data_IF_242697655720
#
_entry.id   IF_242697655720
#
_cell.length_a   1.000
_cell.length_b   1.000
_cell.length_c   1.000
_cell.angle_alpha   90.00
_cell.angle_beta   90.00
_cell.angle_gamma   90.00
#
_symmetry.space_group_name_H-M   'P 1'
#
loop_
_entity.id
_entity.type
_entity.pdbx_description
1 polymer ?
#
# COMPACT_ATOMS: atom_id res chain seq x y z
N UNK A 1 -26.47 19.90 -11.24
CA UNK A 1 -27.62 19.98 -10.06
C UNK A 1 -28.19 18.74 -9.97
N UNK A 2 -27.79 17.54 -9.27
CA UNK A 2 -28.38 16.06 -9.08
C UNK A 2 -28.43 15.79 -7.39
N UNK A 3 -29.41 15.17 -7.33
CA UNK A 3 -29.98 14.37 -5.87
C UNK A 3 -30.06 13.05 -6.53
N UNK A 4 -29.66 11.88 -5.57
CA UNK A 4 -30.40 10.97 -6.12
C UNK A 4 -30.26 10.51 -7.64
N UNK A 5 -29.21 10.71 -8.70
CA UNK A 5 -29.15 10.67 -9.97
C UNK A 5 -30.02 10.95 -10.29
N UNK A 6 -31.29 11.83 -9.79
CA UNK A 6 -32.19 12.99 -10.69
C UNK A 6 -31.68 14.32 -11.02
N UNK A 7 -31.73 14.51 -12.12
CA UNK A 7 -31.11 16.21 -13.03
C UNK A 7 -32.26 17.08 -12.38
N UNK A 8 -31.97 18.15 -12.00
CA UNK A 8 -32.51 19.26 -11.33
C UNK A 8 -32.11 20.82 -11.81
N UNK A 9 -33.12 21.93 -12.14
CA UNK A 9 -32.18 22.70 -12.27
C UNK A 9 -31.60 23.42 -11.52
N UNK A 10 -30.49 24.69 -11.53
CA UNK A 10 -30.10 25.25 -9.98
C UNK A 10 -31.35 25.12 -9.11
N UNK A 11 -32.21 26.30 -9.30
CA UNK A 11 -33.24 26.65 -8.25
C UNK A 11 -33.88 25.44 -7.79
N UNK A 12 -34.45 24.75 -9.02
CA UNK A 12 -34.99 23.46 -7.94
C UNK A 12 -34.39 22.54 -6.87
N UNK A 13 -32.80 22.84 -7.02
CA UNK A 13 -31.93 21.81 -6.18
C UNK A 13 -31.59 22.42 -5.02
N UNK A 14 -31.22 24.22 -5.18
CA UNK A 14 -31.30 24.35 -3.98
C UNK A 14 -32.42 24.61 -3.26
N UNK A 15 -33.48 24.40 -3.82
CA UNK A 15 -35.06 24.23 -3.21
C UNK A 15 -34.91 23.05 -2.21
N UNK A 16 -34.79 21.67 -3.00
CA UNK A 16 -34.80 20.47 -2.43
C UNK A 16 -33.66 20.44 -1.42
N UNK A 17 -32.70 20.85 -1.37
CA UNK A 17 -31.70 20.56 -0.45
C UNK A 17 -32.25 21.83 0.66
N UNK A 18 -32.97 22.62 0.68
CA UNK A 18 -33.18 23.58 2.12
C UNK A 18 -33.90 22.62 2.51
N UNK A 19 -35.04 21.90 2.04
CA UNK A 19 -35.84 20.41 3.05
C UNK A 19 -35.12 19.83 3.85
N UNK A 20 -33.38 19.93 3.34
CA UNK A 20 -32.63 18.61 4.24
C UNK A 20 -31.53 19.04 5.22
N UNK A 21 -32.61 19.02 6.54
CA UNK A 21 -31.96 19.78 7.68
C UNK A 21 -31.05 18.57 8.08
N UNK A 22 -29.78 18.64 7.58
CA UNK A 22 -28.56 17.76 7.58
C UNK A 22 -28.48 18.05 9.28
N UNK A 23 -28.55 19.23 9.81
CA UNK A 23 -28.28 19.48 11.61
C UNK A 23 -28.52 18.80 12.51
N UNK A 24 -29.95 17.64 12.31
CA UNK A 24 -30.16 16.69 13.21
C UNK A 24 -29.80 15.23 13.16
N UNK A 25 -29.35 14.77 14.01
CA UNK A 25 -29.52 13.15 14.30
C UNK A 25 -29.99 12.23 13.35
N UNK A 26 -31.40 12.88 13.84
CA UNK A 26 -32.16 11.98 13.40
C UNK A 26 -32.71 12.03 11.64
N UNK A 27 -32.77 12.88 11.12
CA UNK A 27 -32.64 13.39 9.67
C UNK A 27 -31.32 12.73 8.94
N UNK A 28 -30.35 12.69 9.83
CA UNK A 28 -28.79 11.80 9.18
C UNK A 28 -29.01 10.56 9.04
N UNK A 29 -29.32 9.69 10.29
CA UNK A 29 -29.75 8.44 10.15
C UNK A 29 -31.10 8.02 9.14
N UNK A 30 -31.85 8.76 8.85
CA UNK A 30 -33.08 8.86 7.89
C UNK A 30 -32.17 8.65 6.54
N UNK A 31 -31.01 9.74 6.25
CA UNK A 31 -30.33 9.91 4.76
C UNK A 31 -29.56 9.04 4.64
N UNK A 32 -28.57 8.40 5.87
CA UNK A 32 -28.06 7.07 5.58
C UNK A 32 -28.93 5.60 4.91
N UNK A 33 -29.87 5.77 5.71
CA UNK A 33 -30.69 4.62 5.26
C UNK A 33 -31.13 4.78 3.71
N UNK A 34 -31.56 5.98 3.56
CA UNK A 34 -31.57 6.54 2.06
C UNK A 34 -30.49 6.03 1.00
N UNK A 35 -29.43 6.48 1.49
CA UNK A 35 -28.64 6.58 0.66
C UNK A 35 -28.25 4.98 0.67
N UNK A 36 -28.15 4.16 2.16
CA UNK A 36 -28.06 2.54 1.53
C UNK A 36 -28.59 1.47 0.54
N UNK A 37 -30.09 2.32 0.99
CA UNK A 37 -30.72 1.83 -0.28
C UNK A 37 -30.97 2.32 -1.39
N UNK A 38 -30.50 2.88 -1.88
CA UNK A 38 -29.90 3.54 -3.20
C UNK A 38 -28.78 2.75 -3.55
N UNK A 39 -27.50 3.11 -3.10
CA UNK A 39 -26.39 1.91 -3.33
C UNK A 39 -26.69 0.41 -3.50
N UNK A 40 -27.95 -0.25 -2.20
CA UNK A 40 -28.11 -1.61 -2.85
C UNK A 40 -29.11 -1.71 -4.11
N UNK A 41 -29.60 -0.62 -4.75
CA UNK A 41 -30.50 -0.59 -5.97
C UNK A 41 -29.66 -0.32 -7.05
N UNK A 42 -28.10 0.49 -6.74
CA UNK A 42 -27.20 0.44 -8.22
C UNK A 42 -26.92 -0.46 -8.61
N UNK A 43 -26.61 -0.36 -9.95
CA UNK A 43 -25.60 -1.26 -10.78
C UNK A 43 -24.54 -1.80 -9.94
N UNK A 44 -23.97 -2.85 -9.76
CA UNK A 44 -22.89 -3.31 -8.95
C UNK A 44 -22.10 -3.26 -10.09
N UNK A 45 -20.87 -2.23 -10.15
CA UNK A 45 -19.40 -2.29 -10.43
C UNK A 45 -18.24 -3.21 -10.19
N UNK A 46 -18.67 -4.44 -10.37
CA UNK A 46 -18.24 -5.61 -9.97
C UNK A 46 -16.96 -5.64 -10.15
N UNK A 47 -16.35 -4.87 -11.12
CA UNK A 47 -14.59 -4.63 -11.10
C UNK A 47 -14.43 -3.49 -11.31
N UNK A 48 -14.27 -2.22 -11.13
CA UNK A 48 -13.69 -1.10 -11.34
C UNK A 48 -12.35 -1.04 -12.23
N UNK A 49 -12.56 -1.22 -13.38
CA UNK A 49 -11.52 -1.19 -14.53
C UNK A 49 -11.32 -0.12 -15.56
N UNK A 50 -10.44 0.87 -15.65
CA UNK A 50 -10.07 1.82 -16.51
C UNK A 50 -8.84 1.61 -17.22
N UNK A 51 -8.76 2.12 -18.77
CA UNK A 51 -7.94 2.37 -19.05
C UNK A 51 -7.52 1.15 -20.10
N UNK A 52 -6.08 0.29 -19.95
CA UNK A 52 -5.82 -0.47 -20.61
C UNK A 52 -5.47 -1.64 -19.80
N UNK A 53 -6.59 -2.67 -19.68
CA UNK A 53 -6.49 -3.73 -19.10
C UNK A 53 -6.00 -5.13 -19.16
N UNK A 54 -4.87 -5.16 -19.17
CA UNK A 54 -4.39 -6.96 -20.01
C UNK A 54 -4.50 -8.08 -18.99
N UNK A 55 -4.18 -9.38 -19.11
CA UNK A 55 -4.08 -10.07 -18.52
C UNK A 55 -3.95 -9.85 -16.78
N UNK A 56 -4.81 -8.92 -16.32
CA UNK A 56 -5.10 -9.00 -14.99
C UNK A 56 -6.53 -9.09 -14.48
N UNK A 57 -6.61 -9.11 -12.95
CA UNK A 57 -7.37 -9.66 -11.71
C UNK A 57 -7.07 -8.48 -10.14
N UNK A 58 -8.43 -8.17 -9.85
CA UNK A 58 -8.43 -7.55 -8.71
C UNK A 58 -9.51 -5.85 -8.87
N UNK A 59 -10.09 -5.16 -8.57
CA UNK A 59 -10.11 -4.26 -8.45
C UNK A 59 -9.97 -2.39 -8.01
N UNK A 60 -10.52 -1.48 -8.91
CA UNK A 60 -9.67 -0.19 -9.09
C UNK A 60 -8.47 -0.48 -9.93
N UNK A 61 -8.51 -1.22 -10.87
CA UNK A 61 -7.42 -1.16 -12.19
C UNK A 61 -7.39 -0.18 -12.95
N UNK A 62 -6.24 0.40 -13.16
CA UNK A 62 -6.13 1.49 -14.30
C UNK A 62 -4.74 1.41 -15.20
N UNK A 63 -4.37 0.77 -15.95
CA UNK A 63 -3.34 0.89 -17.32
C UNK A 63 -2.72 -0.40 -16.87
N UNK A 64 -2.94 -1.48 -16.73
CA UNK A 64 -2.37 -2.41 -15.81
C UNK A 64 -2.14 -3.55 -16.41
N UNK A 65 -0.77 -4.30 -16.66
CA UNK A 65 -0.38 -4.99 -17.55
C UNK A 65 -0.29 -6.26 -16.35
N UNK A 66 -0.36 -8.30 -16.51
CA UNK A 66 -0.15 -9.07 -15.95
C UNK A 66 -0.23 -8.75 -14.26
N UNK A 67 -1.45 -8.23 -13.64
CA UNK A 67 -1.16 -7.81 -12.73
C UNK A 67 -2.62 -8.54 -11.44
N UNK A 68 -1.82 -9.80 -11.04
CA UNK A 68 -2.82 -10.50 -10.22
C UNK A 68 -3.17 -10.61 -8.52
N UNK A 69 -4.31 -10.59 -8.55
CA UNK A 69 -5.48 -10.08 -7.53
C UNK A 69 -4.58 -8.84 -6.76
N UNK A 70 -5.00 -7.85 -7.58
CA UNK A 70 -4.57 -6.47 -7.35
C UNK A 70 -5.68 -5.40 -6.93
N UNK A 71 -5.21 -4.63 -6.29
CA UNK A 71 -6.54 -3.42 -6.09
C UNK A 71 -5.57 -1.98 -5.66
N UNK A 72 -6.80 -0.85 -6.38
CA UNK A 72 -6.28 0.30 -6.53
C UNK A 72 -4.55 0.61 -7.29
N UNK A 73 -4.58 -0.15 -8.37
CA UNK A 73 -3.24 0.20 -9.38
C UNK A 73 -3.49 1.17 -10.18
N UNK A 74 -2.43 1.83 -10.54
CA UNK A 74 -2.62 2.69 -11.15
C UNK A 74 -0.93 2.34 -12.47
N UNK A 75 -1.64 2.20 -13.15
CA UNK A 75 0.13 1.92 -14.39
C UNK A 75 0.92 0.64 -13.61
N UNK A 76 0.68 -0.22 -13.73
CA UNK A 76 1.04 -1.17 -12.83
C UNK A 76 1.27 -2.62 -13.74
N UNK A 77 2.51 -3.45 -13.71
CA UNK A 77 2.92 -4.47 -14.17
C UNK A 77 3.25 -5.42 -13.60
N UNK A 78 3.03 -6.44 -14.11
CA UNK A 78 3.92 -8.09 -13.58
C UNK A 78 3.73 -7.78 -11.82
N UNK A 79 2.52 -7.39 -11.05
CA UNK A 79 2.50 -7.58 -10.00
C UNK A 79 1.59 -8.59 -9.43
N UNK A 80 1.39 -8.74 -8.06
CA UNK A 80 0.62 -9.74 -7.57
C UNK A 80 0.46 -9.31 -6.01
N UNK A 81 -0.98 -9.45 -5.40
CA UNK A 81 -1.61 -9.22 -4.42
C UNK A 81 -0.70 -7.73 -3.71
N UNK A 82 -0.75 -7.01 -4.76
CA UNK A 82 -0.20 -5.70 -4.39
C UNK A 82 -2.07 -4.46 -4.39
N UNK A 83 -1.67 -4.02 -2.97
CA UNK A 83 -2.99 -3.19 -2.88
C UNK A 83 -1.90 -1.56 -2.46
N UNK A 84 -3.03 -0.59 -3.10
CA UNK A 84 -3.03 0.76 -2.98
C UNK A 84 -1.38 0.83 -4.18
N UNK A 85 -1.26 1.54 -5.22
CA UNK A 85 -0.01 1.34 -5.79
C UNK A 85 0.06 2.20 -7.44
N UNK A 86 1.06 3.27 -7.51
CA UNK A 86 1.32 3.91 -8.75
C UNK A 86 2.62 3.63 -9.15
N UNK A 87 2.23 3.10 -10.40
CA UNK A 87 3.96 3.03 -11.15
C UNK A 87 4.59 1.96 -10.91
N UNK A 88 3.70 1.11 -10.27
CA UNK A 88 4.40 -0.42 -10.35
C UNK A 88 4.52 -1.23 -10.64
N UNK A 89 6.39 -1.79 -10.69
CA UNK A 89 6.66 -2.87 -11.44
C UNK A 89 7.24 -3.92 -10.41
N UNK A 90 6.92 -5.28 -11.16
CA UNK A 90 7.78 -6.37 -10.63
C UNK A 90 7.27 -6.19 -8.93
N UNK A 91 6.41 -6.10 -8.38
CA UNK A 91 6.10 -6.10 -7.07
C UNK A 91 5.15 -6.97 -6.47
N UNK A 92 5.35 -7.79 -5.38
CA UNK A 92 4.59 -8.97 -4.58
C UNK A 92 4.34 -8.74 -3.17
N UNK A 93 2.95 -8.88 -3.08
CA UNK A 93 2.34 -8.67 -1.33
C UNK A 93 2.92 -7.75 -0.60
N UNK A 94 3.25 -6.44 -1.72
CA UNK A 94 3.17 -5.13 -1.48
C UNK A 94 1.90 -4.10 -0.32
N UNK A 95 2.17 -3.48 0.20
CA UNK A 95 0.87 -2.69 0.48
C UNK A 95 1.40 -1.07 0.51
N UNK A 96 0.61 -0.05 -0.36
CA UNK A 96 1.05 1.68 -0.69
C UNK A 96 2.34 1.53 -0.68
N UNK A 97 2.88 1.26 -2.60
CA UNK A 97 3.67 1.67 -3.21
C UNK A 97 3.98 2.24 -4.01
N UNK A 98 5.20 2.65 -4.83
CA UNK A 98 5.40 3.28 -5.66
C UNK A 98 6.93 3.13 -5.97
N UNK A 99 7.19 1.95 -6.56
CA UNK A 99 8.41 1.93 -7.52
C UNK A 99 8.08 0.36 -8.33
N UNK A 100 10.08 -0.07 -8.00
CA UNK A 100 9.81 -1.66 -8.97
C UNK A 100 10.56 -2.57 -8.21
N UNK A 101 10.72 -4.12 -8.02
CA UNK A 101 10.93 -4.80 -7.77
C UNK A 101 11.22 -5.09 -6.33
N UNK A 102 10.08 -5.24 -6.11
CA UNK A 102 9.32 -5.36 -4.19
C UNK A 102 9.14 -6.71 -3.90
N UNK A 103 9.27 -7.04 -3.00
CA UNK A 103 8.68 -7.66 -2.23
C UNK A 103 8.25 -7.98 -0.40
N UNK A 104 6.80 -8.51 -0.59
CA UNK A 104 6.47 -8.20 0.91
C UNK A 104 7.10 -6.03 1.76
N UNK A 105 6.89 -5.17 0.89
CA UNK A 105 7.22 -4.32 1.80
C UNK A 105 5.74 -3.54 2.05
N UNK A 106 5.60 -2.70 3.19
CA UNK A 106 4.27 -1.97 3.43
C UNK A 106 5.00 -0.75 4.04
N UNK A 107 4.04 0.46 3.65
CA UNK A 107 3.99 1.83 3.23
C UNK A 107 5.67 2.08 3.07
N UNK A 108 6.19 1.78 1.84
CA UNK A 108 7.18 1.85 1.16
C UNK A 108 6.79 3.26 0.03
N UNK A 109 6.29 4.34 0.15
CA UNK A 109 5.91 5.14 -0.99
C UNK A 109 7.12 6.36 -1.16
N UNK A 110 8.11 6.43 -2.16
CA UNK A 110 8.38 5.33 -3.20
C UNK A 110 8.83 4.09 -2.21
N UNK A 111 8.57 3.19 -2.61
CA UNK A 111 9.39 1.59 -2.50
C UNK A 111 10.81 1.74 -3.20
N UNK A 112 12.16 1.72 -2.34
CA UNK A 112 13.29 1.50 -2.75
C UNK A 112 13.62 -0.18 -3.96
N UNK A 113 14.27 0.22 -4.85
CA UNK A 113 14.41 -0.84 -5.22
C UNK A 113 14.94 -1.71 -5.13
N UNK A 114 15.11 -3.04 -5.70
CA UNK A 114 15.14 -4.42 -5.36
C UNK A 114 15.32 -4.29 -3.81
N UNK A 115 14.14 -4.61 -3.24
CA UNK A 115 13.32 -4.10 -1.88
C UNK A 115 12.70 -5.10 -0.97
N UNK A 116 12.74 -5.83 -0.25
CA UNK A 116 11.80 -6.84 0.58
C UNK A 116 11.92 -6.72 1.91
N UNK A 117 10.79 -7.15 2.24
CA UNK A 117 10.42 -7.39 3.73
C UNK A 117 10.70 -5.78 5.13
N UNK A 118 10.50 -4.63 4.19
CA UNK A 118 10.48 -3.63 4.85
C UNK A 118 9.04 -2.63 5.29
N UNK A 119 9.36 -1.99 6.01
CA UNK A 119 7.63 -1.50 6.85
C UNK A 119 8.95 0.27 6.50
N UNK A 120 7.74 1.42 6.09
CA UNK A 120 8.19 2.74 6.32
C UNK A 120 9.27 3.28 5.76
N UNK A 121 9.99 2.43 4.68
CA UNK A 121 11.06 2.45 4.19
C UNK A 121 10.98 3.17 2.58
N UNK A 122 11.48 4.80 2.12
CA UNK A 122 11.46 5.02 1.50
C UNK A 122 12.09 5.72 1.02
N UNK A 123 12.76 5.41 -0.37
CA UNK A 123 14.01 5.22 -1.99
C UNK A 123 15.36 4.85 -1.15
N UNK A 124 15.79 4.22 -2.22
CA UNK A 124 17.18 3.45 -2.25
C UNK A 124 17.13 2.54 -3.09
N UNK A 125 18.32 1.48 -2.99
CA UNK A 125 18.16 0.03 -3.61
C UNK A 125 18.62 -0.84 -2.55
N UNK A 126 18.88 -2.10 -2.81
CA UNK A 126 19.24 -2.98 -2.28
C UNK A 126 19.03 -3.14 -0.72
N UNK A 127 17.32 -2.89 -0.39
CA UNK A 127 17.41 -2.37 1.22
C UNK A 127 16.46 -3.77 1.57
N UNK A 128 16.81 -4.58 2.92
CA UNK A 128 16.04 -5.36 3.22
C UNK A 128 15.98 -5.54 4.70
N UNK A 129 14.71 -6.21 5.01
CA UNK A 129 14.41 -6.03 6.50
C UNK A 129 14.16 -4.61 7.16
N UNK A 130 14.31 -3.24 7.04
CA UNK A 130 14.84 -2.77 7.71
C UNK A 130 13.44 -1.85 7.82
N UNK A 131 12.96 -0.84 8.98
CA UNK A 131 11.87 -0.03 9.39
C UNK A 131 12.72 1.46 9.61
N UNK A 132 11.19 2.65 8.78
CA UNK A 132 11.34 3.75 9.28
C UNK A 132 12.72 4.39 8.61
N UNK A 133 13.12 3.53 7.50
CA UNK A 133 14.61 3.79 6.77
C UNK A 133 14.43 4.98 5.66
N UNK A 134 15.33 5.96 5.51
CA UNK A 134 14.87 7.13 4.43
C UNK A 134 15.63 7.76 3.89
N UNK A 135 15.41 8.41 3.00
CA UNK A 135 16.55 9.47 2.17
C UNK A 135 17.94 8.56 1.39
N UNK A 136 17.50 7.75 0.43
CA UNK A 136 17.80 6.85 0.02
C UNK A 136 19.56 6.10 0.43
N UNK A 137 18.79 5.26 1.16
CA UNK A 137 19.76 4.02 1.72
C UNK A 137 20.55 3.53 0.84
N UNK A 138 21.72 2.47 0.63
CA UNK A 138 21.83 1.50 -0.24
C UNK A 138 22.61 0.48 0.50
N UNK A 139 22.21 -1.04 0.03
CA UNK A 139 22.90 -2.05 0.64
C UNK A 139 23.01 -2.02 2.21
N UNK A 140 21.63 -2.03 2.81
CA UNK A 140 21.41 -2.30 4.20
C UNK A 140 20.64 -3.32 4.15
N UNK A 141 20.86 -3.56 5.75
CA UNK A 141 20.36 -5.09 6.02
C UNK A 141 19.65 -4.65 7.81
N UNK A 142 18.40 -4.94 7.74
CA UNK A 142 17.99 -5.50 9.50
C UNK A 142 18.51 -4.40 10.49
N UNK A 143 18.13 -3.02 9.14
CA UNK A 143 17.99 -1.65 9.86
C UNK A 143 17.09 -0.73 10.05
N UNK A 144 17.05 0.33 11.50
CA UNK A 144 15.86 0.94 11.77
C UNK A 144 16.27 2.63 11.33
N UNK A 145 15.62 3.38 11.33
CA UNK A 145 15.41 5.00 11.13
C UNK A 145 17.30 5.57 10.62
N UNK A 146 17.80 4.66 9.64
CA UNK A 146 18.80 5.19 8.92
C UNK A 146 18.34 6.79 7.43
N UNK A 147 18.90 7.54 7.82
CA UNK A 147 19.03 7.95 6.05
C UNK A 147 20.41 8.37 5.82
N UNK A 148 20.62 8.23 4.37
CA UNK A 148 21.53 8.68 3.56
C UNK A 148 22.63 7.81 3.71
N UNK A 149 23.01 6.26 4.35
CA UNK A 149 23.55 5.52 4.58
C UNK A 149 23.64 4.32 3.62
N UNK A 150 25.00 3.62 3.62
CA UNK A 150 25.44 2.84 2.92
C UNK A 150 26.16 1.49 3.42
N UNK A 151 25.77 0.72 2.95
CA UNK A 151 26.72 -0.65 3.67
C UNK A 151 26.40 -0.56 5.26
N UNK A 152 25.23 -0.90 5.59
CA UNK A 152 24.98 -0.87 7.19
C UNK A 152 24.07 -2.28 7.04
N UNK A 153 24.58 -3.22 7.87
CA UNK A 153 23.90 -4.32 8.75
C UNK A 153 23.53 -3.81 10.74
N UNK A 154 22.56 -4.35 10.57
CA UNK A 154 21.87 -4.02 12.28
C UNK A 154 22.32 -2.55 12.61
N UNK A 155 21.87 -1.24 11.83
CA UNK A 155 22.58 -0.03 12.13
C UNK A 155 23.96 0.21 12.46
N UNK A 156 24.98 -0.84 11.98
CA UNK A 156 26.78 -0.69 11.82
C UNK A 156 26.44 -0.36 10.36
N UNK A 157 27.38 0.89 9.49
CA UNK A 157 28.03 1.06 9.24
C UNK A 157 29.77 0.06 8.80
N UNK A 158 29.49 -0.78 7.58
CA UNK A 158 30.79 -1.24 7.32
C UNK A 158 31.29 -0.41 6.01
N UNK A 159 32.33 -1.12 5.54
CA UNK A 159 32.89 -1.14 4.15
C UNK A 159 32.40 -2.18 2.94
N UNK A 160 32.45 -1.60 1.87
CA UNK A 160 31.78 -2.10 0.73
C UNK A 160 32.03 -3.99 1.28
N UNK A 161 33.40 -3.94 1.41
CA UNK A 161 34.13 -5.65 1.47
C UNK A 161 33.75 -6.17 2.74
N UNK A 162 33.87 -5.72 3.71
CA UNK A 162 33.27 -6.14 5.01
C UNK A 162 31.81 -6.36 5.21
N UNK A 163 30.67 -5.38 4.11
CA UNK A 163 29.60 -6.10 3.91
C UNK A 163 29.13 -7.12 3.25
N UNK A 164 30.27 -7.47 2.20
CA UNK A 164 29.80 -8.73 1.49
C UNK A 164 30.31 -9.30 2.03
N UNK A 165 31.44 -9.64 2.96
CA UNK A 165 31.68 -10.67 3.36
C UNK A 165 30.73 -11.14 4.65
N UNK A 166 30.13 -10.28 5.14
CA UNK A 166 29.06 -10.16 6.29
C UNK A 166 28.16 -10.66 6.19
N UNK A 167 27.48 -9.97 5.12
CA UNK A 167 25.86 -9.98 4.77
C UNK A 167 25.47 -11.54 4.51
N UNK A 168 26.26 -12.23 3.71
CA UNK A 168 26.40 -14.18 3.32
C UNK A 168 25.83 -14.81 4.71
N UNK A 169 26.62 -14.62 5.70
CA UNK A 169 26.32 -15.09 6.98
C UNK A 169 25.16 -14.31 7.52
N UNK A 170 25.33 -13.37 7.77
CA UNK A 170 23.46 -13.21 8.32
C UNK A 170 22.65 -14.04 7.79
N UNK A 171 22.51 -13.68 5.83
CA UNK A 171 21.46 -14.57 5.65
C UNK A 171 21.82 -16.21 5.85
N UNK A 172 22.86 -16.78 6.25
CA UNK A 172 22.68 -18.58 6.74
C UNK A 172 22.66 -18.31 8.33
N UNK A 173 22.55 -17.58 8.84
CA UNK A 173 21.77 -17.56 10.38
C UNK A 173 20.47 -17.53 10.27
N UNK A 174 20.26 -16.08 9.49
CA UNK A 174 18.54 -16.14 9.46
C UNK A 174 18.05 -17.10 8.58
N UNK A 175 18.56 -18.57 7.76
CA UNK A 175 17.81 -19.89 7.34
C UNK A 175 18.32 -20.90 8.27
N UNK A 176 19.09 -20.77 9.12
CA UNK A 176 19.54 -21.75 10.24
C UNK A 176 18.28 -21.42 11.39
N UNK A 177 17.72 -20.24 11.79
CA UNK A 177 16.78 -19.62 12.23
C UNK A 177 15.46 -20.01 12.12
N UNK A 178 14.78 -19.80 10.60
CA UNK A 178 13.87 -19.73 9.98
C UNK A 178 13.29 -18.76 9.95
N UNK A 179 14.22 -17.18 10.09
CA UNK A 179 13.55 -15.92 9.75
C UNK A 179 13.83 -15.47 8.15
N UNK A 180 14.85 -16.19 7.79
CA UNK A 180 14.78 -15.71 5.61
C UNK A 180 13.87 -15.87 5.26
N UNK A 181 13.05 -15.35 5.04
CA UNK A 181 11.89 -15.17 4.12
C UNK A 181 10.57 -15.03 4.85
N UNK A 182 10.28 -14.38 6.09
CA UNK A 182 9.45 -13.78 6.94
C UNK A 182 9.36 -12.37 7.21
N UNK A 183 8.48 -11.90 7.31
CA UNK A 183 8.06 -10.69 7.44
C UNK A 183 8.70 -10.33 9.26
N UNK A 184 8.52 -9.70 9.70
CA UNK A 184 8.51 -9.01 11.78
C UNK A 184 6.88 -9.70 11.99
N UNK A 185 7.66 -10.13 13.21
CA UNK A 185 6.47 -10.87 13.45
C UNK A 185 5.36 -10.16 14.47
N UNK A 186 4.21 -10.24 13.85
CA UNK A 186 3.44 -9.21 14.96
C UNK A 186 3.48 -9.23 16.70
N UNK A 187 4.20 -10.09 16.74
CA UNK A 187 4.32 -9.86 18.28
C UNK A 187 5.55 -8.87 18.91
N UNK A 188 6.38 -8.49 17.88
CA UNK A 188 7.35 -7.27 18.46
C UNK A 188 6.74 -5.62 17.98
N UNK A 189 5.50 -5.85 17.53
CA UNK A 189 4.96 -4.94 17.38
C UNK A 189 4.47 -4.18 18.99
N UNK A 190 4.97 -2.98 18.76
CA UNK A 190 4.77 -2.15 20.44
C UNK A 190 3.03 -1.97 20.82
N UNK A 191 2.02 -2.21 19.76
CA UNK A 191 0.98 -2.04 19.72
C UNK A 191 -0.03 -3.26 19.66
N UNK A 192 -0.81 -3.16 20.66
CA UNK A 192 -1.76 -4.63 20.24
C UNK A 192 -2.67 -4.25 19.22
N UNK A 193 -3.37 -5.32 18.54
CA UNK A 193 -4.13 -5.40 17.26
C UNK A 193 -5.62 -4.43 17.11
N UNK A 194 -5.87 -4.04 18.48
CA UNK A 194 -7.05 -3.25 19.02
C UNK A 194 -6.53 -1.63 18.95
N UNK A 195 -5.08 -1.76 19.15
CA UNK A 195 -4.68 0.15 18.62
C UNK A 195 -4.74 0.26 17.56
N UNK A 196 -4.22 -0.76 16.51
CA UNK A 196 -4.06 -0.40 14.78
C UNK A 196 -5.50 0.03 14.45
N UNK A 197 -5.65 0.96 13.37
CA UNK A 197 -6.16 1.64 12.84
C UNK A 197 -6.99 0.53 11.49
N UNK A 198 -7.06 -0.72 12.20
CA UNK A 198 -7.39 -1.88 11.17
C UNK A 198 -8.57 -2.09 11.87
N UNK A 199 -9.76 -1.63 11.56
CA UNK A 199 -11.50 -1.62 11.65
C UNK A 199 -11.55 -2.59 10.57
#
# INVERSE_FOLDING_TARGET
>A
FCIANKQYSEEDYNKELSKLPISSYKNYEHFKNHYEQMIKKAPYLYLWRNGRIEDSSGDFLTDVKSCHNCYEITEGRDCKNVQSGYQVIDAHDCSYVHGELGYENCECFPMPMKSAFNLNTYNGHDVYYNDMCMNNNSNIWGCVSLKKSKHCLLNKQYTPEEYEELLPRVINHMKETGEYGEFFPAKLSPFDYHETNAE
#
